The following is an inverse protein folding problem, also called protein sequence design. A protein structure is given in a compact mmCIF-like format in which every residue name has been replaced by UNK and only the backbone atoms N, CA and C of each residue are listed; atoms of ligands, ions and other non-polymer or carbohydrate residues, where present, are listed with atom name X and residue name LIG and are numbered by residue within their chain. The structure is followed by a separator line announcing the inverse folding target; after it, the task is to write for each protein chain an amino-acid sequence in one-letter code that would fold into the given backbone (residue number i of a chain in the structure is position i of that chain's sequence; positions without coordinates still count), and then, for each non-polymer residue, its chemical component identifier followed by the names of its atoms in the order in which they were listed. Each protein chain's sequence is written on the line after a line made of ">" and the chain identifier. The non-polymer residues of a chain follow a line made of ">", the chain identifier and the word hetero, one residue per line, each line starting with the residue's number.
data_IF_490471865490
#
_entry.id   IF_490471865490
#
_cell.length_a   1.000
_cell.length_b   1.000
_cell.length_c   1.000
_cell.angle_alpha   90.00
_cell.angle_beta   90.00
_cell.angle_gamma   90.00
#
_symmetry.space_group_name_H-M   'P 1'
#
loop_
_entity.id
_entity.type
_entity.pdbx_description
1 polymer ?
#
# COMPACT_ATOMS: atom_id res chain seq x y z
N UNK A 1 -53.35 43.36 39.00
CA UNK A 1 -51.81 43.12 38.09
C UNK A 1 -51.40 41.92 38.09
N UNK A 2 -51.34 41.21 36.96
CA UNK A 2 -50.29 40.03 36.27
C UNK A 2 -50.23 39.84 35.07
N UNK A 3 -49.13 40.68 34.56
CA UNK A 3 -48.90 40.49 32.96
C UNK A 3 -48.19 38.73 32.89
N UNK A 4 -48.61 37.99 32.23
CA UNK A 4 -48.31 36.48 32.20
C UNK A 4 -47.11 37.63 30.49
N UNK A 5 -46.57 37.12 30.86
CA UNK A 5 -45.08 36.59 29.71
C UNK A 5 -44.91 35.75 28.72
N UNK A 6 -45.44 36.03 27.43
CA UNK A 6 -45.01 34.98 26.67
C UNK A 6 -43.38 34.71 26.47
N UNK A 7 -43.27 33.23 26.68
CA UNK A 7 -41.36 32.94 26.59
C UNK A 7 -41.63 32.39 25.68
N UNK A 8 -41.38 32.85 24.57
CA UNK A 8 -40.72 31.78 23.33
C UNK A 8 -39.88 30.83 23.57
N UNK A 9 -40.10 29.19 23.28
CA UNK A 9 -38.77 28.27 23.82
C UNK A 9 -37.95 28.51 22.68
N UNK A 10 -36.74 28.68 22.39
CA UNK A 10 -35.95 28.89 21.10
C UNK A 10 -35.31 27.53 21.23
N UNK A 11 -35.76 25.97 20.34
CA UNK A 11 -34.89 25.38 20.32
C UNK A 11 -33.86 25.20 19.68
N UNK A 12 -32.56 25.21 20.16
CA UNK A 12 -31.15 24.99 19.72
C UNK A 12 -31.34 23.66 19.09
N UNK A 13 -30.87 23.17 17.59
CA UNK A 13 -30.48 22.19 17.21
C UNK A 13 -28.76 22.38 17.20
N UNK A 14 -29.06 20.90 18.04
CA UNK A 14 -27.68 20.39 18.14
C UNK A 14 -26.92 19.32 16.37
N UNK A 15 -26.47 19.92 15.60
CA UNK A 15 -26.42 18.55 14.32
C UNK A 15 -25.41 17.80 14.74
N UNK A 16 -26.15 16.47 15.08
CA UNK A 16 -24.87 15.42 14.92
C UNK A 16 -24.17 15.25 13.51
N UNK A 17 -22.98 15.64 13.55
CA UNK A 17 -22.29 15.28 12.45
C UNK A 17 -22.32 13.64 12.70
N UNK A 18 -22.99 12.56 12.10
CA UNK A 18 -22.93 11.55 12.23
C UNK A 18 -21.48 11.12 11.35
N UNK A 19 -20.59 11.05 12.10
CA UNK A 19 -19.26 9.68 11.16
C UNK A 19 -19.57 8.70 10.40
N UNK A 20 -19.83 8.85 9.25
CA UNK A 20 -20.12 8.49 7.67
C UNK A 20 -18.87 7.21 8.31
N UNK A 21 -19.19 5.67 7.87
CA UNK A 21 -18.49 4.82 8.58
C UNK A 21 -17.75 4.46 6.97
N UNK A 22 -16.51 4.87 7.24
CA UNK A 22 -15.19 3.76 6.42
C UNK A 22 -15.57 2.73 6.11
N UNK A 23 -15.70 2.70 4.97
CA UNK A 23 -15.79 1.92 4.11
C UNK A 23 -14.73 0.59 4.13
N UNK A 24 -14.63 -0.34 4.99
CA UNK A 24 -13.29 -1.02 4.74
C UNK A 24 -13.41 -1.75 3.23
N UNK A 25 -12.40 -1.38 2.77
CA UNK A 25 -12.16 -2.01 1.36
C UNK A 25 -11.84 -3.58 1.26
N UNK A 26 -12.65 -4.68 0.95
CA UNK A 26 -12.19 -5.68 0.93
C UNK A 26 -11.08 -6.36 1.00
N UNK A 27 -10.54 -6.87 2.07
CA UNK A 27 -9.21 -7.96 2.04
C UNK A 27 -9.42 -8.65 0.31
N UNK A 28 -8.46 -8.51 -0.74
CA UNK A 28 -8.71 -9.11 -1.99
C UNK A 28 -7.30 -10.21 -2.06
N UNK A 29 -7.57 -10.83 -2.89
CA UNK A 29 -6.23 -11.74 -3.18
C UNK A 29 -5.34 -11.65 -3.93
N UNK A 30 -4.27 -11.32 -3.87
CA UNK A 30 -3.34 -10.68 -4.65
C UNK A 30 -2.36 -10.98 -4.55
N UNK A 31 -1.10 -10.93 -5.60
CA UNK A 31 0.32 -11.48 -5.84
C UNK A 31 1.01 -10.55 -6.15
N UNK A 32 2.33 -10.30 -5.94
CA UNK A 32 3.62 -10.35 -6.00
C UNK A 32 5.34 -10.43 -6.14
N UNK A 33 6.13 -9.74 -5.74
CA UNK A 33 7.43 -10.47 -5.47
C UNK A 33 8.18 -10.65 -3.78
N UNK A 34 8.70 -11.13 -3.64
CA UNK A 34 9.41 -11.59 -2.18
C UNK A 34 10.91 -11.92 -2.67
N UNK A 35 11.80 -11.38 -2.29
CA UNK A 35 13.09 -11.99 -2.70
C UNK A 35 13.63 -12.97 -3.75
N UNK A 36 13.27 -12.28 -5.32
CA UNK A 36 12.95 -12.62 -6.34
C UNK A 36 11.76 -14.18 -6.75
N UNK A 37 11.37 -14.40 -5.41
CA UNK A 37 10.10 -15.17 -5.76
C UNK A 37 8.97 -14.41 -5.57
N UNK A 38 7.23 -15.28 -6.31
CA UNK A 38 6.21 -15.03 -6.18
C UNK A 38 5.73 -14.92 -5.37
N UNK A 39 4.83 -13.94 -4.80
CA UNK A 39 4.16 -14.85 -3.70
C UNK A 39 2.44 -14.29 -3.44
N UNK A 40 1.66 -14.58 -2.92
CA UNK A 40 0.30 -14.74 -2.65
C UNK A 40 -0.25 -13.81 -1.86
N UNK A 41 -0.34 -12.70 -1.62
CA UNK A 41 -0.98 -12.62 -0.12
C UNK A 41 -2.70 -11.51 -0.48
N UNK A 42 -2.80 -11.16 0.61
CA UNK A 42 -4.44 -10.91 0.95
C UNK A 42 -4.32 -9.20 1.56
N UNK A 43 -4.43 -8.22 0.77
CA UNK A 43 -4.46 -7.04 0.87
C UNK A 43 -5.64 -5.49 1.52
N UNK A 44 -5.26 -5.24 1.97
CA UNK A 44 -6.15 -3.76 2.36
C UNK A 44 -5.34 -2.54 2.28
N UNK A 45 -5.59 -1.22 1.97
CA UNK A 45 -5.11 -0.19 1.61
C UNK A 45 -5.82 0.84 2.07
N UNK A 46 -5.29 1.90 3.31
CA UNK A 46 -5.67 2.83 3.95
C UNK A 46 -4.72 3.62 3.89
N UNK A 47 -5.21 5.07 3.49
CA UNK A 47 -5.07 6.52 3.57
C UNK A 47 -4.32 6.94 5.31
N UNK A 48 -3.32 7.28 5.62
CA UNK A 48 -2.94 7.92 6.82
C UNK A 48 -2.66 9.51 6.63
N UNK A 49 -2.38 9.87 7.85
CA UNK A 49 -2.19 11.44 7.79
C UNK A 49 -1.08 12.07 6.89
N UNK A 50 0.04 11.27 7.17
CA UNK A 50 1.40 11.39 6.20
C UNK A 50 2.13 10.16 5.78
N UNK A 51 3.03 11.05 5.01
CA UNK A 51 3.99 9.66 4.59
C UNK A 51 4.84 8.98 5.94
N UNK A 52 5.34 10.17 6.74
CA UNK A 52 6.13 10.02 7.79
C UNK A 52 5.11 9.50 9.06
N UNK A 53 3.82 9.25 8.73
CA UNK A 53 3.33 8.65 9.59
C UNK A 53 2.67 6.74 9.45
N UNK A 54 2.70 6.69 8.32
CA UNK A 54 2.49 5.17 7.48
C UNK A 54 3.99 4.51 7.59
N UNK A 55 5.27 5.33 7.81
CA UNK A 55 6.70 4.91 8.02
C UNK A 55 7.03 4.45 9.63
N UNK A 56 6.33 5.26 10.27
CA UNK A 56 6.05 4.92 11.80
C UNK A 56 5.11 3.59 12.16
N UNK A 57 4.18 3.46 11.16
CA UNK A 57 2.83 2.57 11.55
C UNK A 57 4.08 1.15 10.96
N UNK A 58 4.47 1.08 9.77
CA UNK A 58 4.87 0.13 9.40
C UNK A 58 6.57 -0.33 9.93
N UNK A 59 6.72 0.68 10.64
CA UNK A 59 8.01 0.19 11.34
C UNK A 59 8.98 -0.51 10.35
N UNK A 60 9.48 0.11 9.52
CA UNK A 60 10.16 -0.31 8.13
C UNK A 60 9.88 -1.53 7.13
N UNK A 61 9.06 -1.95 7.34
CA UNK A 61 8.27 -2.72 6.79
C UNK A 61 7.88 -1.71 5.32
N UNK A 62 7.98 -2.30 3.76
CA UNK A 62 8.12 -1.36 2.66
C UNK A 62 7.37 -2.40 1.44
N UNK A 63 6.16 -2.11 0.93
CA UNK A 63 5.59 -2.34 -0.14
C UNK A 63 6.14 -1.21 -1.31
N UNK A 64 6.74 -1.90 -2.29
CA UNK A 64 7.11 -1.32 -3.43
C UNK A 64 5.95 -1.70 -4.83
N UNK A 65 5.71 -0.30 -4.95
CA UNK A 65 4.94 -0.56 -6.29
C UNK A 65 6.16 0.09 -7.27
N UNK A 66 6.05 -0.43 -8.66
CA UNK A 66 6.97 0.05 -9.86
C UNK A 66 6.34 0.56 -11.07
N UNK A 67 6.71 1.61 -10.85
CA UNK A 67 5.82 2.44 -12.70
C UNK A 67 6.60 3.00 -13.49
N UNK A 68 6.50 3.41 -14.63
CA UNK A 68 7.51 3.93 -15.51
C UNK A 68 7.51 5.52 -15.47
N UNK A 69 8.10 6.29 -16.12
CA UNK A 69 7.72 7.05 -16.26
C UNK A 69 6.74 8.56 -16.03
N UNK A 70 5.66 7.35 -17.23
CA UNK A 70 4.03 7.81 -17.12
C UNK A 70 2.73 7.34 -15.79
N UNK A 71 3.45 6.86 -14.48
CA UNK A 71 3.11 6.42 -13.84
C UNK A 71 1.91 4.86 -14.36
N UNK A 72 2.65 4.18 -15.07
CA UNK A 72 1.83 2.67 -15.32
C UNK A 72 2.96 2.21 -15.34
N UNK A 73 2.41 0.71 -14.50
CA UNK A 73 2.86 -0.40 -14.65
C UNK A 73 3.63 -1.06 -15.86
N UNK A 74 5.01 -1.11 -15.45
CA UNK A 74 5.81 -1.52 -17.08
C UNK A 74 5.19 -2.67 -17.13
N UNK A 75 5.06 -3.58 -18.28
CA UNK A 75 4.29 -5.25 -18.68
C UNK A 75 5.90 -5.93 -18.63
N UNK A 76 7.24 -5.62 -17.98
CA UNK A 76 8.37 -6.07 -17.59
C UNK A 76 8.18 -6.91 -16.64
N UNK A 77 7.37 -5.64 -15.62
CA UNK A 77 7.66 -6.27 -14.20
C UNK A 77 6.36 -7.29 -13.74
N UNK A 78 5.08 -7.37 -14.61
CA UNK A 78 4.24 -8.22 -14.32
C UNK A 78 4.64 -9.33 -15.24
N UNK A 79 5.14 -10.01 -16.19
CA UNK A 79 5.54 -10.80 -17.15
C UNK A 79 5.84 -12.55 -16.47
N UNK A 80 6.32 -12.47 -15.50
CA UNK A 80 6.91 -13.56 -14.72
C UNK A 80 5.45 -13.77 -14.50
N UNK A 81 4.51 -13.03 -12.96
CA UNK A 81 3.99 -13.47 -12.32
C UNK A 81 2.86 -13.43 -12.85
N UNK A 82 2.52 -12.71 -14.27
CA UNK A 82 0.97 -13.36 -15.21
C UNK A 82 1.28 -14.38 -15.86
N UNK A 83 2.34 -14.71 -16.18
CA UNK A 83 2.86 -16.49 -16.61
C UNK A 83 2.70 -17.45 -15.91
N UNK A 84 2.81 -17.61 -14.66
CA UNK A 84 2.80 -18.32 -13.05
C UNK A 84 1.37 -17.97 -12.83
N UNK A 85 0.49 -16.86 -12.38
CA UNK A 85 -0.75 -16.81 -11.77
C UNK A 85 -1.94 -15.79 -12.56
N UNK A 86 -1.41 -16.17 -13.81
CA UNK A 86 -2.95 -15.60 -14.87
C UNK A 86 -4.24 -15.08 -14.71
N UNK A 87 -4.86 -15.16 -13.57
CA UNK A 87 -6.14 -15.36 -12.48
C UNK A 87 -6.04 -14.37 -11.49
N UNK A 88 -4.65 -13.67 -10.87
CA UNK A 88 -4.37 -13.72 -9.63
C UNK A 88 -4.90 -11.74 -10.04
N UNK A 89 -5.57 -10.86 -9.15
CA UNK A 89 -5.30 -9.54 -9.40
C UNK A 89 -3.64 -9.46 -8.93
N UNK A 90 -2.79 -8.41 -9.86
CA UNK A 90 -1.92 -8.52 -9.36
C UNK A 90 -1.80 -6.83 -9.94
N UNK A 91 -0.56 -5.82 -9.20
CA UNK A 91 0.46 -4.54 -9.13
C UNK A 91 1.47 -4.95 -9.55
N UNK A 92 1.91 -6.10 -9.23
CA UNK A 92 3.28 -7.02 -9.00
C UNK A 92 4.16 -5.84 -8.40
N UNK A 93 3.94 -6.02 -7.19
CA UNK A 93 4.36 -5.35 -6.01
C UNK A 93 5.60 -6.19 -5.56
N UNK A 94 6.25 -5.14 -4.55
CA UNK A 94 7.22 -6.15 -3.97
C UNK A 94 7.30 -5.67 -2.44
N UNK A 95 7.57 -6.84 -2.27
CA UNK A 95 7.63 -6.32 -0.57
C UNK A 95 9.14 -6.71 0.11
N UNK A 96 9.78 -6.17 0.99
CA UNK A 96 10.94 -5.86 1.26
C UNK A 96 10.94 -7.27 2.85
N UNK A 97 9.66 -7.60 3.23
CA UNK A 97 9.99 -8.02 4.26
C UNK A 97 8.48 -8.97 4.60
N UNK A 98 8.20 -10.33 5.23
CA UNK A 98 6.81 -11.33 5.35
C UNK A 98 6.98 -11.93 6.53
N UNK A 99 5.83 -12.04 6.95
CA UNK A 99 5.67 -12.71 7.97
C UNK A 99 6.06 -13.90 9.16
N UNK A 100 7.10 -14.56 7.50
CA UNK A 100 7.98 -15.88 8.66
C UNK A 100 9.25 -15.42 8.18
N UNK A 101 9.77 -14.22 8.59
CA UNK A 101 11.38 -13.90 8.45
C UNK A 101 11.07 -13.54 9.92
N UNK A 102 12.79 -13.50 10.64
CA UNK A 102 12.70 -13.64 12.44
C UNK A 102 12.97 -11.90 12.35
N UNK A 103 11.73 -11.15 12.94
CA UNK A 103 12.10 -9.66 13.25
C UNK A 103 11.01 -8.86 12.85
N UNK A 104 9.97 -9.62 12.40
CA UNK A 104 8.74 -9.08 11.71
C UNK A 104 7.44 -8.54 13.13
N UNK A 105 7.38 -7.18 12.59
CA UNK A 105 7.40 -6.71 14.16
C UNK A 105 5.15 -6.26 13.14
N UNK A 106 4.66 -6.77 12.41
CA UNK A 106 3.78 -6.55 12.46
C UNK A 106 2.74 -6.58 11.06
N UNK A 107 1.87 -6.45 10.85
CA UNK A 107 1.00 -6.50 9.40
C UNK A 107 0.97 -5.44 8.40
N UNK A 108 1.52 -4.55 8.61
CA UNK A 108 1.84 -3.13 7.80
C UNK A 108 2.83 -3.11 7.03
N UNK A 109 2.71 -2.28 5.66
CA UNK A 109 3.66 -2.06 5.08
C UNK A 109 3.48 -0.58 4.77
N UNK A 110 4.74 0.35 4.11
CA UNK A 110 4.28 1.38 3.87
C UNK A 110 4.27 1.23 1.99
N UNK A 111 3.49 1.80 1.69
CA UNK A 111 3.19 1.85 -0.15
C UNK A 111 4.68 3.01 -0.42
N UNK A 112 5.51 2.70 -0.86
CA UNK A 112 6.54 3.21 -1.60
C UNK A 112 6.19 3.08 -3.37
N UNK A 113 6.64 4.40 -4.11
CA UNK A 113 6.25 3.96 -5.58
C UNK A 113 7.72 4.53 -6.28
N UNK A 114 8.44 3.08 -6.79
CA UNK A 114 9.45 3.74 -7.70
C UNK A 114 9.21 3.90 -8.82
N UNK A 115 9.81 5.27 -9.05
CA UNK A 115 9.63 5.89 -10.75
C UNK A 115 10.75 5.26 -11.68
N UNK A 116 10.41 4.79 -12.83
CA UNK A 116 11.60 4.60 -13.69
C UNK A 116 11.80 6.59 -14.15
N UNK A 117 13.39 6.12 -14.81
CA UNK A 117 13.57 7.64 -14.92
C UNK A 117 12.77 7.75 -16.41
N UNK A 118 12.11 8.75 -17.03
CA UNK A 118 12.22 9.23 -18.37
C UNK A 118 13.39 8.78 -19.50
N UNK A 119 13.16 7.91 -20.40
CA UNK A 119 14.04 7.76 -21.23
C UNK A 119 14.90 6.13 -20.83
N UNK A 120 15.10 5.76 -19.72
CA UNK A 120 15.53 4.37 -19.33
C UNK A 120 14.45 2.93 -19.35
N UNK A 121 14.66 2.43 -20.28
CA UNK A 121 13.99 0.64 -20.41
C UNK A 121 13.76 0.21 -19.11
N UNK A 122 12.73 -0.04 -18.53
CA UNK A 122 12.24 -0.64 -17.18
C UNK A 122 12.95 -2.27 -17.55
N UNK A 123 13.21 -2.83 -16.26
CA UNK A 123 13.60 -4.31 -16.22
C UNK A 123 12.64 -4.92 -15.11
N UNK A 124 12.36 -6.14 -15.04
CA UNK A 124 11.60 -6.75 -13.55
C UNK A 124 12.56 -6.32 -12.30
N UNK A 125 12.00 -5.62 -11.65
CA UNK A 125 12.86 -5.28 -10.16
C UNK A 125 11.75 -6.16 -9.22
N UNK A 126 12.26 -7.07 -8.30
CA UNK A 126 11.43 -8.27 -7.97
C UNK A 126 12.02 -8.60 -6.11
N UNK A 127 13.11 -7.96 -6.38
CA UNK A 127 13.34 -7.82 -4.42
C UNK A 127 13.75 -6.19 -4.54
N UNK A 128 13.53 -6.03 -3.34
CA UNK A 128 13.77 -4.52 -2.36
C UNK A 128 15.38 -4.27 -2.75
N UNK A 129 16.29 -4.72 -2.32
CA UNK A 129 17.64 -4.41 -2.50
C UNK A 129 17.89 -4.01 -4.22
N UNK A 130 16.60 -4.98 -5.12
CA UNK A 130 17.18 -3.94 -6.38
C UNK A 130 16.52 -2.99 -7.14
N UNK A 131 15.26 -2.44 -6.14
CA UNK A 131 14.83 -1.29 -6.02
C UNK A 131 15.72 -0.20 -5.92
N UNK A 132 16.20 -0.02 -4.60
CA UNK A 132 17.00 0.66 -3.92
C UNK A 132 18.71 0.86 -4.28
N UNK A 133 19.11 -0.10 -5.48
CA UNK A 133 20.51 -0.40 -6.03
C UNK A 133 19.87 0.40 -7.73
N UNK A 134 18.72 0.21 -7.82
CA UNK A 134 18.35 0.83 -8.86
C UNK A 134 17.80 2.21 -8.87
N UNK A 135 17.36 3.04 -7.69
CA UNK A 135 17.46 4.34 -7.53
C UNK A 135 18.90 4.58 -6.97
N UNK A 136 19.89 4.06 -6.56
CA UNK A 136 21.10 4.58 -6.13
C UNK A 136 22.29 4.84 -7.19
N UNK A 137 21.34 4.29 -8.45
CA UNK A 137 21.83 3.92 -9.69
C UNK A 137 21.85 5.24 -10.68
N UNK A 138 20.77 5.68 -10.37
CA UNK A 138 20.32 6.89 -10.83
C UNK A 138 19.14 6.31 -11.90
N UNK A 139 18.71 5.17 -12.32
CA UNK A 139 17.73 4.64 -13.00
C UNK A 139 16.05 5.10 -12.63
N UNK A 140 15.96 5.51 -11.38
CA UNK A 140 14.93 5.92 -11.06
C UNK A 140 14.96 7.04 -9.96
N UNK A 141 13.50 6.87 -9.13
CA UNK A 141 13.45 7.64 -7.75
C UNK A 141 12.55 7.03 -7.22
N UNK A 142 12.54 6.63 -5.44
CA UNK A 142 11.28 5.91 -4.53
C UNK A 142 11.01 7.39 -3.91
N UNK A 143 9.46 7.46 -4.39
CA UNK A 143 8.10 8.32 -3.58
C UNK A 143 8.37 7.34 -2.58
N UNK A 144 7.95 8.36 -1.22
CA UNK A 144 7.27 7.33 0.17
C UNK A 144 5.65 8.53 -0.06
N UNK A 145 4.74 7.28 -0.05
CA UNK A 145 3.68 7.47 -0.11
C UNK A 145 2.95 7.87 1.31
N UNK A 146 1.68 8.44 2.23
CA UNK A 146 1.24 8.24 3.13
C UNK A 146 0.07 6.68 3.22
N UNK A 147 -0.06 6.02 2.09
CA UNK A 147 -0.80 4.76 2.23
C UNK A 147 0.25 3.52 3.03
N UNK A 148 -0.57 2.86 3.86
CA UNK A 148 -0.28 1.82 4.20
C UNK A 148 -1.10 0.73 3.89
N UNK A 149 -0.40 -0.66 3.53
CA UNK A 149 -1.16 -1.71 2.87
C UNK A 149 -1.10 -2.79 4.10
N UNK A 150 -2.34 -3.31 4.80
CA UNK A 150 -2.22 -4.37 5.76
C UNK A 150 -2.34 -5.36 5.23
N UNK A 151 -1.47 -6.21 4.91
CA UNK A 151 -1.04 -7.61 4.46
C UNK A 151 -1.28 -8.90 4.95
N UNK A 152 -2.02 -9.78 5.66
CA UNK A 152 -1.95 -11.22 5.87
C UNK A 152 -1.76 -11.45 4.63
N UNK A 153 -0.43 -11.79 4.63
CA UNK A 153 -0.01 -12.71 3.24
C UNK A 153 -0.17 -14.17 3.95
N UNK A 154 -0.67 -14.91 2.64
CA UNK A 154 -1.67 -16.16 2.93
C UNK A 154 -1.18 -17.88 2.14
N UNK A 155 0.04 -17.26 1.37
CA UNK A 155 0.78 -18.67 1.30
C UNK A 155 2.08 -17.63 1.20
N UNK A 156 2.93 -19.12 2.07
CA UNK A 156 4.40 -19.28 2.01
C UNK A 156 4.94 -21.08 1.48
N UNK A 157 4.18 -21.46 1.35
CA UNK A 157 4.13 -23.07 1.09
C UNK A 157 5.75 -23.45 0.57
N UNK A 158 5.71 -22.40 -0.83
CA UNK A 158 7.07 -22.10 -1.86
C UNK A 158 7.79 -21.84 -1.57
N UNK A 159 8.13 -20.92 -0.07
CA UNK A 159 9.11 -20.12 0.11
C UNK A 159 9.96 -20.92 0.87
N UNK A 160 9.96 -22.08 0.98
CA UNK A 160 10.89 -23.12 2.20
C UNK A 160 12.22 -23.79 1.01
#
# INVERSE_FOLDING_TARGET
>A
MKRLLVASLLSAAVALVGSAPVSAASATRNSGFYDHQIIEYVGTAELTSSPQAAQLIAKGNIVYHVVDASGNTPTVQCARLLAALPKDATSCNVLNFIPTEQGYQGGAWNLQVFHWKAGVTPVELSKDDDITAAAAAGLGTIEVTPILVRCPVVNFAALR
#
